data_IF_778886880083
#
_entry.id   IF_778886880083
#
_cell.length_a   1.000
_cell.length_b   1.000
_cell.length_c   1.000
_cell.angle_alpha   90.00
_cell.angle_beta   90.00
_cell.angle_gamma   90.00
#
_symmetry.space_group_name_H-M   'P 1'
#
loop_
_entity.id
_entity.type
_entity.pdbx_description
1 polymer ?
#
# COMPACT_ATOMS: atom_id res chain seq x y z
N UNK A 1 22.82 -1.16 12.50
CA UNK A 1 22.69 0.69 12.43
C UNK A 1 21.13 0.37 12.05
N UNK A 2 20.38 1.18 12.55
CA UNK A 2 18.51 1.17 11.92
C UNK A 2 18.13 1.93 10.75
N UNK A 3 17.49 1.92 10.39
CA UNK A 3 17.32 2.52 9.05
C UNK A 3 16.87 4.19 9.83
N UNK A 4 15.92 4.35 10.35
CA UNK A 4 15.36 5.46 10.98
C UNK A 4 17.18 6.24 11.82
N UNK A 5 18.25 5.58 12.17
CA UNK A 5 19.01 6.27 12.70
C UNK A 5 19.76 7.27 11.75
N UNK A 6 20.15 6.25 10.74
CA UNK A 6 20.81 6.49 9.81
C UNK A 6 20.18 7.88 9.04
N UNK A 7 18.74 7.46 8.52
CA UNK A 7 18.33 8.72 7.41
C UNK A 7 17.93 10.02 8.98
N UNK A 8 18.18 9.93 9.93
CA UNK A 8 17.97 10.80 11.02
C UNK A 8 19.92 11.71 10.81
N UNK A 9 20.99 10.64 10.79
CA UNK A 9 22.39 11.07 10.46
C UNK A 9 22.61 12.21 9.05
N UNK A 10 21.61 11.28 8.28
CA UNK A 10 22.07 12.10 6.53
C UNK A 10 21.04 13.59 7.10
N UNK A 11 20.25 13.50 7.53
CA UNK A 11 19.50 14.70 7.72
C UNK A 11 20.15 15.71 7.81
N UNK A 12 21.07 15.47 9.36
CA UNK A 12 21.82 16.40 9.88
C UNK A 12 22.65 16.91 9.43
N UNK A 13 23.54 15.68 8.77
CA UNK A 13 24.81 16.17 7.54
C UNK A 13 24.12 16.79 6.57
N UNK A 14 22.83 17.34 5.74
CA UNK A 14 22.58 17.80 4.86
C UNK A 14 22.32 19.41 5.23
N UNK A 15 21.50 19.32 6.52
CA UNK A 15 21.45 20.81 7.15
C UNK A 15 22.62 21.42 7.35
N UNK A 16 23.47 20.81 7.91
CA UNK A 16 25.31 21.27 7.77
C UNK A 16 25.55 21.60 6.61
N UNK A 17 25.72 20.38 5.64
CA UNK A 17 26.00 20.77 4.23
C UNK A 17 25.48 22.33 3.36
N UNK A 18 24.03 22.48 3.58
CA UNK A 18 23.35 23.42 3.58
C UNK A 18 23.32 24.71 4.09
N UNK A 19 24.39 24.54 5.41
CA UNK A 19 24.45 25.82 6.04
C UNK A 19 25.85 26.38 5.16
N UNK A 20 26.78 25.13 4.93
CA UNK A 20 27.97 25.81 4.55
C UNK A 20 28.67 25.62 3.00
N UNK A 21 27.02 26.09 2.55
CA UNK A 21 26.74 26.13 1.01
C UNK A 21 27.63 25.05 0.29
N UNK A 22 28.00 23.53 0.51
CA UNK A 22 28.76 22.88 -0.45
C UNK A 22 27.48 22.05 -1.19
N UNK A 23 27.38 22.62 -2.42
CA UNK A 23 26.48 22.12 -2.85
C UNK A 23 26.71 20.27 -3.62
N UNK A 24 27.96 19.81 -3.69
CA UNK A 24 28.36 18.43 -3.78
C UNK A 24 28.25 17.91 -2.95
N UNK A 25 28.67 18.63 -1.66
CA UNK A 25 28.28 17.06 -0.21
C UNK A 25 26.55 17.34 -0.33
N UNK A 26 26.03 18.59 -0.49
CA UNK A 26 24.19 18.24 -0.20
C UNK A 26 23.85 17.15 -1.32
N UNK A 27 24.22 17.10 -2.55
CA UNK A 27 24.04 16.79 -3.87
C UNK A 27 24.40 15.19 -3.95
N UNK A 28 24.78 14.79 -3.08
CA UNK A 28 25.50 13.33 -2.50
C UNK A 28 24.55 12.61 -1.11
N UNK A 29 24.37 13.55 -0.62
CA UNK A 29 23.75 13.47 0.58
C UNK A 29 22.13 12.79 0.39
N UNK A 30 21.88 13.80 -1.05
CA UNK A 30 20.24 13.90 -1.74
C UNK A 30 20.17 12.29 -1.76
N UNK A 31 21.73 12.28 -2.71
CA UNK A 31 21.40 10.63 -3.29
C UNK A 31 21.12 9.91 -2.51
N UNK A 32 21.86 9.81 -1.38
CA UNK A 32 22.32 8.51 -0.28
C UNK A 32 21.22 8.82 0.36
N UNK A 33 20.10 9.36 0.59
CA UNK A 33 18.93 9.60 1.23
C UNK A 33 18.03 9.24 0.44
N UNK A 34 17.81 9.36 -1.05
CA UNK A 34 17.20 8.51 -1.99
C UNK A 34 17.02 6.99 -1.97
N UNK A 35 18.17 6.56 -2.45
CA UNK A 35 18.33 5.27 -2.02
C UNK A 35 18.15 4.64 -0.92
N UNK A 36 18.50 4.96 0.64
CA UNK A 36 17.89 4.82 1.60
C UNK A 36 16.02 4.90 1.94
N UNK A 37 15.59 5.64 1.02
CA UNK A 37 14.31 5.37 0.57
C UNK A 37 13.50 4.69 -0.01
N UNK A 38 14.35 4.57 -0.90
CA UNK A 38 14.32 3.15 -1.68
C UNK A 38 13.87 1.47 -1.72
N UNK A 39 15.25 1.73 -0.48
CA UNK A 39 15.77 0.51 0.01
C UNK A 39 14.40 0.48 1.24
N UNK A 40 13.75 1.39 1.94
CA UNK A 40 13.36 1.39 3.02
C UNK A 40 11.35 0.88 2.13
N UNK A 41 11.48 1.86 1.24
CA UNK A 41 9.95 1.11 0.28
C UNK A 41 9.92 -0.36 -0.23
N UNK A 42 10.94 -0.83 0.53
CA UNK A 42 10.63 -2.41 0.39
C UNK A 42 9.68 -3.17 1.26
N UNK A 43 8.71 -2.79 1.88
CA UNK A 43 8.14 -3.18 2.73
C UNK A 43 7.45 -3.99 2.04
N UNK A 44 7.60 -5.50 2.36
CA UNK A 44 6.91 -6.58 1.54
C UNK A 44 5.37 -6.33 0.90
N UNK A 45 4.98 -6.88 0.18
CA UNK A 45 3.55 -6.35 -0.65
C UNK A 45 2.56 -7.26 0.92
N UNK A 46 1.39 -6.43 1.22
CA UNK A 46 0.50 -7.26 1.94
C UNK A 46 0.30 -8.64 1.64
N UNK A 47 0.26 -9.49 2.31
CA UNK A 47 0.06 -11.02 2.14
C UNK A 47 -1.16 -10.60 1.89
N UNK A 48 -1.69 -11.60 0.91
CA UNK A 48 -2.99 -11.80 0.15
C UNK A 48 -3.68 -13.11 1.04
N UNK A 49 -5.05 -12.59 1.40
CA UNK A 49 -6.24 -13.15 1.77
C UNK A 49 -6.26 -14.50 0.97
N UNK A 50 -6.25 -15.67 1.32
CA UNK A 50 -6.40 -16.75 0.80
C UNK A 50 -7.35 -17.59 0.56
N UNK A 51 -8.88 -16.95 1.54
CA UNK A 51 -9.71 -17.37 1.23
C UNK A 51 -10.74 -16.45 0.26
N UNK A 52 -11.78 -16.93 -0.60
CA UNK A 52 -12.54 -16.36 -1.36
C UNK A 52 -13.37 -15.88 -0.33
N UNK A 53 -14.47 -14.84 -0.83
CA UNK A 53 -15.05 -13.77 -0.34
C UNK A 53 -14.84 -12.33 0.26
N UNK A 54 -15.85 -11.82 0.83
CA UNK A 54 -15.84 -10.54 1.55
C UNK A 54 -14.53 -9.85 2.07
N UNK A 55 -14.22 -8.92 1.61
CA UNK A 55 -13.04 -8.46 3.01
C UNK A 55 -13.85 -6.67 2.76
N UNK A 56 -13.16 -5.91 4.10
CA UNK A 56 -13.20 -4.78 4.06
C UNK A 56 -11.94 -4.12 4.57
N UNK A 57 -11.14 -2.57 3.48
CA UNK A 57 -9.93 -2.22 3.93
C UNK A 57 -9.92 -1.38 5.77
N UNK A 58 -8.72 -1.33 6.01
CA UNK A 58 -8.75 -1.25 7.73
C UNK A 58 -9.39 0.19 7.81
N UNK A 59 -9.19 0.97 6.96
CA UNK A 59 -8.89 2.13 6.66
C UNK A 59 -10.56 3.41 7.07
N UNK A 60 -11.38 3.04 5.72
CA UNK A 60 -11.96 3.73 5.15
C UNK A 60 -13.12 2.28 5.06
N UNK A 61 -13.09 1.16 5.51
CA UNK A 61 -13.75 0.10 5.59
C UNK A 61 -14.52 -0.14 4.01
N UNK A 62 -14.01 -0.02 3.51
CA UNK A 62 -14.27 0.08 1.70
C UNK A 62 -14.54 -1.38 1.61
N UNK A 63 -15.90 -2.15 0.76
CA UNK A 63 -15.77 -3.40 0.56
C UNK A 63 -15.54 -3.93 -0.71
N UNK A 64 -14.65 -5.08 -0.40
CA UNK A 64 -13.82 -5.71 -1.55
C UNK A 64 -14.24 -7.15 -1.77
N UNK A 65 -14.13 -8.18 -2.91
CA UNK A 65 -15.00 -9.09 -2.74
C UNK A 65 -13.41 -9.61 -3.55
N UNK A 66 -12.99 -10.89 -2.92
CA UNK A 66 -12.43 -12.39 -3.94
C UNK A 66 -13.40 -13.11 -4.44
N UNK A 67 -12.99 -13.41 -5.58
CA UNK A 67 -13.74 -13.97 -6.55
C UNK A 67 -13.22 -15.16 -6.73
N UNK A 68 -13.41 -16.35 -7.82
CA UNK A 68 -13.25 -17.81 -7.87
C UNK A 68 -12.03 -17.80 -8.96
N UNK A 69 -11.39 -16.74 -9.39
CA UNK A 69 -10.08 -16.49 -10.38
C UNK A 69 -9.26 -15.63 -9.58
N UNK A 70 -9.27 -15.69 -8.18
CA UNK A 70 -8.72 -15.01 -7.28
C UNK A 70 -8.43 -13.46 -7.55
N UNK A 71 -9.64 -12.59 -8.58
CA UNK A 71 -9.92 -11.20 -8.84
C UNK A 71 -10.43 -10.93 -7.72
N UNK A 72 -10.06 -9.20 -7.96
CA UNK A 72 -10.26 -8.55 -6.43
C UNK A 72 -11.11 -7.70 -7.74
N UNK A 73 -12.48 -7.37 -6.90
CA UNK A 73 -13.46 -6.21 -7.10
C UNK A 73 -13.99 -5.56 -5.92
N UNK A 74 -14.14 -4.30 -6.22
CA UNK A 74 -14.35 -2.96 -5.28
C UNK A 74 -16.18 -2.76 -5.52
N UNK A 75 -16.77 -3.58 -4.64
CA UNK A 75 -17.95 -3.58 -4.20
C UNK A 75 -19.08 -2.09 -4.00
N UNK A 76 -20.14 -1.65 -4.54
CA UNK A 76 -20.78 -0.18 -4.53
C UNK A 76 -21.77 -0.90 -3.65
N UNK A 77 -22.58 -0.07 -3.60
CA UNK A 77 -23.78 -0.12 -2.52
C UNK A 77 -24.95 -0.97 -3.33
N UNK A 78 -24.72 -0.73 -4.40
CA UNK A 78 -26.03 -1.88 -5.61
C UNK A 78 -25.43 -3.23 -6.18
N UNK A 79 -24.52 -3.72 -5.41
CA UNK A 79 -23.75 -5.20 -5.40
C UNK A 79 -23.39 -5.48 -6.52
N UNK A 80 -23.14 -3.80 -7.47
CA UNK A 80 -22.37 -4.02 -8.82
C UNK A 80 -20.73 -3.53 -8.22
N UNK A 81 -19.84 -3.83 -9.54
CA UNK A 81 -18.11 -3.67 -9.55
C UNK A 81 -17.86 -1.89 -9.51
N UNK A 82 -17.37 -1.59 -8.44
CA UNK A 82 -16.89 -0.20 -8.69
C UNK A 82 -16.22 0.10 -10.15
N UNK A 83 -16.56 0.22 -10.84
CA UNK A 83 -16.29 1.19 -12.70
C UNK A 83 -15.12 2.19 -11.98
N UNK A 84 -13.85 1.82 -12.43
CA UNK A 84 -12.56 2.49 -12.48
C UNK A 84 -11.77 2.77 -11.22
N UNK A 85 -12.25 1.90 -10.42
CA UNK A 85 -11.46 1.83 -8.84
C UNK A 85 -9.68 1.40 -9.42
N UNK A 86 -9.68 0.64 -10.07
CA UNK A 86 -8.54 -0.05 -10.19
C UNK A 86 -7.32 0.46 -11.07
N UNK A 87 -6.56 0.93 -11.23
CA UNK A 87 -5.65 0.64 -12.34
C UNK A 87 -5.65 0.54 -13.78
N UNK A 88 -6.45 1.82 -14.31
CA UNK A 88 -6.04 1.57 -16.44
C UNK A 88 -7.54 1.29 -16.06
N UNK A 89 -8.33 2.44 -15.27
CA UNK A 89 -9.63 1.85 -15.40
C UNK A 89 -10.76 0.60 -15.09
N UNK A 90 -10.12 -0.38 -14.88
CA UNK A 90 -10.73 -2.12 -14.90
C UNK A 90 -11.37 -2.25 -13.33
N UNK A 91 -12.24 -3.15 -13.33
CA UNK A 91 -13.47 -3.83 -12.74
C UNK A 91 -12.58 -4.86 -11.59
N UNK A 92 -12.07 -5.37 -12.66
CA UNK A 92 -10.97 -6.48 -11.39
C UNK A 92 -9.15 -5.98 -11.59
N UNK A 93 -8.85 -6.63 -10.71
CA UNK A 93 -7.39 -6.40 -9.95
C UNK A 93 -6.99 -7.53 -9.70
N UNK A 94 -5.63 -8.30 -9.89
CA UNK A 94 -5.07 -8.85 -9.31
C UNK A 94 -4.23 -8.62 -8.03
N UNK A 95 -4.33 -9.39 -6.86
CA UNK A 95 -3.27 -8.72 -5.49
C UNK A 95 -2.29 -7.61 -5.81
N UNK A 96 -1.51 -7.64 -6.46
CA UNK A 96 -0.56 -6.59 -6.69
C UNK A 96 -1.22 -5.43 -7.08
N UNK A 97 -1.74 -5.23 -8.12
CA UNK A 97 -2.56 -4.01 -8.47
C UNK A 97 -3.82 -3.51 -7.00
N UNK A 98 -4.13 -4.03 -6.70
CA UNK A 98 -4.59 -4.08 -5.04
C UNK A 98 -3.84 -3.47 -4.33
N UNK A 99 -2.66 -3.71 -3.78
CA UNK A 99 -1.46 -3.22 -3.14
C UNK A 99 -1.08 -1.76 -3.43
N UNK A 100 -0.67 -1.88 -4.74
CA UNK A 100 -0.29 -0.65 -5.39
C UNK A 100 -1.20 0.57 -5.50
N UNK A 101 -3.06 0.49 -5.34
CA UNK A 101 -3.74 1.12 -5.46
C UNK A 101 -4.65 1.46 -4.45
N UNK A 102 -4.17 0.70 -2.74
CA UNK A 102 -5.06 0.89 -1.76
C UNK A 102 -3.68 1.90 -1.16
N UNK A 103 -3.98 2.47 -0.28
CA UNK A 103 -3.23 3.31 0.55
C UNK A 103 -2.43 2.08 1.61
N UNK A 104 -1.35 2.37 2.87
CA UNK A 104 -1.08 1.59 3.35
C UNK A 104 -1.95 0.79 4.48
N UNK A 105 -2.39 2.31 4.92
CA UNK A 105 -3.78 2.12 6.11
C UNK A 105 -4.39 1.37 5.31
N UNK A 106 -5.00 0.74 4.44
CA UNK A 106 -5.89 -0.07 3.98
C UNK A 106 -5.54 -1.50 4.46
N UNK A 107 -4.42 -1.50 5.07
CA UNK A 107 -4.14 -3.40 5.11
C UNK A 107 -3.59 -3.46 7.02
N UNK A 108 -4.15 -4.59 7.41
CA UNK A 108 -4.69 -5.68 6.67
C UNK A 108 -6.11 -5.63 6.16
N UNK A 109 -6.75 -6.41 5.16
CA UNK A 109 -8.36 -6.66 4.96
C UNK A 109 -8.72 -7.38 5.80
N UNK A 110 -9.86 -7.12 6.71
CA UNK A 110 -10.33 -7.63 7.02
C UNK A 110 -11.56 -8.61 6.60
N UNK A 111 -11.57 -10.15 6.76
CA UNK A 111 -12.66 -11.00 6.30
C UNK A 111 -14.03 -10.49 7.22
N UNK A 112 -15.32 -10.12 6.29
CA UNK A 112 -16.78 -9.99 6.15
C UNK A 112 -17.18 -11.42 6.67
N UNK A 113 -17.24 -12.01 7.50
CA UNK A 113 -18.32 -12.97 7.94
C UNK A 113 -19.42 -12.44 7.38
N UNK A 114 -19.93 -12.61 6.48
CA UNK A 114 -21.34 -13.28 5.61
C UNK A 114 -21.49 -14.53 6.68
N UNK A 115 -22.28 -14.59 7.14
CA UNK A 115 -22.81 -16.10 7.94
C UNK A 115 -23.20 -17.16 7.15
N UNK A 116 -22.57 -18.41 7.20
CA UNK A 116 -23.17 -19.49 6.25
C UNK A 116 -24.43 -19.39 6.53
N UNK A 117 -25.12 -19.32 4.97
CA UNK A 117 -26.34 -18.93 4.50
C UNK A 117 -27.34 -20.13 5.28
N UNK A 118 -27.29 -20.05 6.27
CA UNK A 118 -28.40 -21.21 6.78
C UNK A 118 -29.38 -19.86 7.98
N UNK A 119 -30.06 -19.47 7.03
CA UNK A 119 -31.24 -18.76 7.56
C UNK A 119 -32.18 -19.29 7.14
N UNK A 120 -33.07 -19.99 8.01
CA UNK A 120 -34.30 -21.24 7.31
C UNK A 120 -35.36 -20.69 7.06
#
# INVERSE_FOLDING_TARGET
MNIFQQREKIIEDLITACKDYDEEKTNHLLNQLMELDKSAEQKPLPEEPKERGFYTTANDGRLLLKDIDDDWSARTWDDCSANHMWNGNRQYAKWPTVCETLPPEAFPLKRVNTGDGNDD
#
